data_IF_318042670436
#
_entry.id   IF_318042670436
#
_cell.length_a   1.000
_cell.length_b   1.000
_cell.length_c   1.000
_cell.angle_alpha   90.00
_cell.angle_beta   90.00
_cell.angle_gamma   90.00
#
_symmetry.space_group_name_H-M   'P 1'
#
loop_
_entity.id
_entity.type
_entity.pdbx_description
1 polymer ?
#
# COMPACT_ATOMS: atom_id res chain seq x y z
N UNK A 1 -15.85 27.82 -31.47
CA UNK A 1 -16.44 27.35 -29.58
C UNK A 1 -14.74 26.78 -29.35
N UNK A 2 -14.23 25.78 -30.43
CA UNK A 2 -13.14 24.82 -30.00
C UNK A 2 -11.54 25.77 -30.10
N UNK A 3 -11.79 27.04 -30.68
CA UNK A 3 -10.16 27.51 -31.04
C UNK A 3 -10.11 28.35 -29.77
N UNK A 4 -10.84 29.20 -28.95
CA UNK A 4 -10.84 30.08 -27.81
C UNK A 4 -10.26 29.26 -26.40
N UNK A 5 -10.77 28.16 -26.83
CA UNK A 5 -10.48 26.44 -25.56
C UNK A 5 -9.14 26.20 -26.10
N UNK A 6 -8.35 25.76 -27.20
CA UNK A 6 -7.03 25.84 -27.41
C UNK A 6 -5.95 26.93 -27.33
N UNK A 7 -6.80 28.11 -27.57
CA UNK A 7 -5.72 29.14 -27.72
C UNK A 7 -5.43 29.47 -26.09
N UNK A 8 -6.40 29.55 -25.01
CA UNK A 8 -6.59 29.53 -23.64
C UNK A 8 -5.15 28.41 -22.78
N UNK A 9 -5.68 26.90 -23.36
CA UNK A 9 -4.47 26.14 -23.48
C UNK A 9 -3.07 26.64 -23.36
N UNK A 10 -2.99 26.67 -24.77
CA UNK A 10 -1.72 27.29 -25.16
C UNK A 10 -0.81 28.43 -24.86
N UNK A 11 -1.75 28.94 -24.04
CA UNK A 11 -0.69 30.70 -23.19
C UNK A 11 -0.76 30.53 -21.82
N UNK A 12 -1.63 29.59 -21.20
CA UNK A 12 -1.28 28.52 -20.09
C UNK A 12 -0.02 27.79 -20.15
N UNK A 13 -0.10 26.77 -20.89
CA UNK A 13 1.74 26.19 -21.23
C UNK A 13 2.59 27.01 -21.42
N UNK A 14 2.33 27.92 -22.12
CA UNK A 14 3.82 28.87 -22.23
C UNK A 14 3.68 29.06 -20.95
N UNK A 15 3.08 30.35 -20.75
CA UNK A 15 2.98 30.65 -18.71
C UNK A 15 4.01 29.73 -18.07
N UNK A 16 3.55 28.49 -17.95
CA UNK A 16 3.92 27.51 -17.14
C UNK A 16 5.30 27.02 -17.49
N UNK A 17 5.74 26.53 -18.48
CA UNK A 17 7.10 26.71 -19.29
C UNK A 17 8.01 27.41 -18.96
N UNK A 18 8.00 29.12 -19.11
CA UNK A 18 8.57 30.23 -18.76
C UNK A 18 8.37 30.31 -16.75
N UNK A 19 7.22 29.96 -16.43
CA UNK A 19 7.42 30.04 -14.89
C UNK A 19 7.93 29.24 -14.05
N UNK A 20 8.23 27.95 -14.77
CA UNK A 20 8.56 26.50 -14.14
C UNK A 20 9.65 26.53 -12.92
N UNK A 21 10.76 26.79 -13.51
CA UNK A 21 11.48 27.49 -12.25
C UNK A 21 11.56 28.15 -10.94
N UNK A 22 10.79 29.51 -10.93
CA UNK A 22 10.03 30.26 -10.59
C UNK A 22 9.42 29.80 -9.58
N UNK A 23 8.05 28.91 -10.06
CA UNK A 23 7.08 28.18 -9.64
C UNK A 23 7.65 26.97 -8.33
N UNK A 24 8.94 26.43 -8.99
CA UNK A 24 9.49 25.02 -8.28
C UNK A 24 10.22 26.34 -6.96
N UNK A 25 10.91 27.16 -7.07
CA UNK A 25 11.73 27.87 -6.21
C UNK A 25 10.90 28.63 -4.87
N UNK A 26 9.26 28.96 -5.69
CA UNK A 26 8.51 29.95 -4.71
C UNK A 26 7.41 28.16 -3.60
N UNK A 27 7.49 27.25 -4.27
CA UNK A 27 6.97 25.97 -3.60
C UNK A 27 8.19 25.61 -2.18
N UNK A 28 9.10 25.48 -2.90
CA UNK A 28 10.56 24.93 -1.79
C UNK A 28 10.29 25.76 -1.12
N UNK A 29 9.44 27.20 -0.48
CA UNK A 29 9.63 27.94 0.54
C UNK A 29 8.76 27.43 1.53
N UNK A 30 7.79 26.34 1.18
CA UNK A 30 6.95 25.34 1.99
C UNK A 30 7.47 24.28 2.86
N UNK A 31 8.51 23.82 2.26
CA UNK A 31 9.14 22.56 2.68
C UNK A 31 9.46 21.78 1.28
N UNK A 32 9.84 20.22 1.76
CA UNK A 32 10.63 19.49 0.43
C UNK A 32 9.10 19.96 -0.63
N UNK A 33 10.00 19.84 -1.99
CA UNK A 33 9.36 19.66 -3.17
C UNK A 33 8.67 18.32 -3.11
N UNK A 34 7.19 17.95 -3.65
CA UNK A 34 6.09 16.80 -3.77
C UNK A 34 6.73 17.09 -5.69
N UNK A 35 7.28 16.30 -5.91
CA UNK A 35 7.36 16.39 -6.95
C UNK A 35 6.23 15.90 -7.63
N UNK A 36 5.31 14.98 -7.04
CA UNK A 36 4.08 14.28 -8.03
C UNK A 36 3.07 15.21 -7.67
N UNK A 37 3.29 15.98 -6.27
CA UNK A 37 2.42 16.82 -6.12
C UNK A 37 2.33 18.20 -6.93
N UNK A 38 3.25 18.63 -7.49
CA UNK A 38 3.54 19.36 -7.90
C UNK A 38 2.92 19.74 -9.66
N UNK A 39 3.55 18.25 -10.27
CA UNK A 39 2.65 17.82 -11.65
C UNK A 39 1.49 17.66 -11.49
N UNK A 40 0.77 16.86 -10.61
CA UNK A 40 -0.45 16.80 -10.25
C UNK A 40 -1.34 18.69 -10.41
N UNK A 41 -0.69 18.52 -9.57
CA UNK A 41 -0.70 20.58 -9.49
C UNK A 41 -1.31 21.21 -10.66
N UNK A 42 -0.24 20.71 -11.63
CA UNK A 42 -0.13 21.48 -13.23
C UNK A 42 -1.48 20.86 -13.63
N UNK A 43 -1.70 19.65 -13.86
CA UNK A 43 -3.00 18.80 -14.28
C UNK A 43 -4.23 19.40 -13.86
N UNK A 44 -4.18 19.81 -12.49
CA UNK A 44 -5.56 20.11 -12.14
C UNK A 44 -5.94 21.40 -12.27
N UNK A 45 -4.87 22.77 -12.35
CA UNK A 45 -5.09 23.73 -12.52
C UNK A 45 -5.10 23.62 -14.42
N UNK A 46 -4.69 23.00 -14.98
CA UNK A 46 -5.12 23.19 -16.48
C UNK A 46 -6.62 22.82 -16.76
N UNK A 47 -6.62 21.70 -16.24
CA UNK A 47 -8.05 21.23 -16.02
C UNK A 47 -8.69 22.75 -15.83
N UNK A 48 -8.47 23.23 -14.74
CA UNK A 48 -9.51 24.29 -14.40
C UNK A 48 -9.40 25.44 -15.24
N UNK A 49 -8.35 25.81 -15.92
CA UNK A 49 -8.30 26.69 -16.91
C UNK A 49 -9.11 26.56 -18.67
N UNK A 50 -9.21 25.37 -18.50
CA UNK A 50 -9.90 24.87 -19.85
C UNK A 50 -11.25 24.77 -19.01
N UNK A 51 -12.08 25.34 -17.90
CA UNK A 51 -13.17 25.13 -17.55
C UNK A 51 -14.16 26.54 -17.88
N UNK A 52 -15.31 26.25 -18.48
CA UNK A 52 -16.10 26.79 -18.95
C UNK A 52 -16.52 27.75 -17.69
N UNK A 53 -16.68 29.29 -17.83
CA UNK A 53 -17.04 30.12 -16.63
C UNK A 53 -16.00 30.49 -15.66
N UNK A 54 -14.77 29.78 -15.76
CA UNK A 54 -13.56 30.25 -14.93
C UNK A 54 -12.51 31.04 -15.79
N UNK A 55 -12.21 32.20 -14.95
CA UNK A 55 -11.44 33.10 -15.46
C UNK A 55 -10.35 33.18 -14.36
N UNK A 56 -9.00 32.72 -14.84
CA UNK A 56 -8.06 32.90 -13.47
C UNK A 56 -7.29 33.62 -14.41
N UNK A 57 -6.74 35.10 -13.15
CA UNK A 57 -6.50 36.86 -13.66
C UNK A 57 -4.72 35.99 -13.21
N UNK A 58 -4.57 35.29 -11.84
CA UNK A 58 -3.12 35.41 -11.48
C UNK A 58 -3.06 33.72 -11.61
N UNK A 59 -2.35 33.34 -12.57
CA UNK A 59 -2.02 31.52 -12.14
C UNK A 59 -0.81 31.00 -11.29
N UNK A 60 0.37 31.78 -11.32
CA UNK A 60 1.61 32.04 -9.79
C UNK A 60 0.33 31.87 -8.83
N UNK A 61 -0.37 32.92 -8.17
CA UNK A 61 -1.25 32.96 -7.17
C UNK A 61 -1.77 31.11 -7.04
N UNK A 62 -2.74 30.91 -8.04
CA UNK A 62 -3.77 30.09 -8.20
C UNK A 62 -2.91 28.67 -7.62
N UNK A 63 -1.75 28.64 -9.07
CA UNK A 63 -0.95 27.05 -8.63
C UNK A 63 0.06 27.28 -7.44
N UNK A 64 0.19 27.99 -6.91
CA UNK A 64 0.65 27.80 -5.43
C UNK A 64 -0.22 27.22 -4.41
N UNK A 65 -1.72 28.23 -4.04
CA UNK A 65 -2.91 27.91 -3.63
C UNK A 65 -3.15 26.26 -4.06
N UNK A 66 -3.29 25.68 -5.06
CA UNK A 66 -3.82 24.64 -5.34
C UNK A 66 -2.96 23.61 -4.90
N UNK A 67 -1.13 23.83 -4.97
CA UNK A 67 -0.93 23.09 -4.42
C UNK A 67 -0.31 22.77 -2.97
N UNK A 68 -0.87 24.22 -2.21
CA UNK A 68 -0.67 23.93 -0.75
C UNK A 68 -1.95 23.07 -0.20
N UNK A 69 -2.67 23.26 -0.95
CA UNK A 69 -4.23 23.02 -0.54
C UNK A 69 -4.61 21.08 -1.08
N UNK A 70 -3.56 20.60 -1.65
CA UNK A 70 -3.60 19.45 -2.30
C UNK A 70 -2.52 18.71 -1.09
N UNK A 71 -1.08 19.42 -0.63
CA UNK A 71 -0.23 18.86 0.38
C UNK A 71 -0.43 19.07 1.73
N UNK A 72 -2.09 19.80 1.98
CA UNK A 72 -2.59 19.69 3.33
C UNK A 72 -3.35 18.61 3.06
N UNK A 73 -4.04 18.27 2.13
CA UNK A 73 -5.14 16.92 1.89
C UNK A 73 -4.59 15.55 2.26
N UNK A 74 -3.09 15.79 1.35
CA UNK A 74 -1.88 14.41 1.50
C UNK A 74 -1.70 14.52 2.93
N UNK A 75 -1.21 15.11 3.78
CA UNK A 75 -0.91 15.39 5.45
C UNK A 75 -1.83 14.76 6.31
N UNK A 76 -3.11 15.74 5.78
CA UNK A 76 -4.27 15.19 6.59
C UNK A 76 -4.84 13.56 6.16
N UNK A 77 -4.60 13.38 5.18
CA UNK A 77 -4.70 11.59 4.61
C UNK A 77 -3.54 10.56 5.58
N UNK A 78 -2.57 11.21 5.55
CA UNK A 78 -1.30 10.37 5.48
C UNK A 78 -1.74 10.53 7.55
N UNK A 79 -1.59 11.35 8.31
CA UNK A 79 -2.05 11.57 9.91
C UNK A 79 -3.38 10.34 10.38
N UNK A 80 -3.62 9.50 9.38
CA UNK A 80 -4.68 8.55 9.62
C UNK A 80 -4.33 7.25 9.68
N UNK A 81 -2.73 7.24 9.78
CA UNK A 81 -1.88 6.02 9.64
C UNK A 81 -0.82 6.48 10.79
N UNK A 82 -0.59 5.18 11.66
CA UNK A 82 1.14 5.18 12.21
C UNK A 82 1.77 4.76 11.72
N UNK A 83 2.91 4.91 10.96
CA UNK A 83 4.31 4.12 10.27
C UNK A 83 4.78 3.78 11.96
N UNK A 84 4.90 2.53 12.37
CA UNK A 84 5.83 2.07 13.15
C UNK A 84 7.70 2.47 12.73
N UNK A 85 8.32 2.65 12.95
CA UNK A 85 9.33 3.17 12.82
C UNK A 85 10.53 1.51 12.40
N UNK A 86 11.40 1.49 11.92
CA UNK A 86 12.42 0.56 12.08
C UNK A 86 12.60 -0.98 12.62
N UNK A 87 12.62 0.66 14.14
CA UNK A 87 12.82 -0.44 16.00
C UNK A 87 11.60 -1.27 16.10
N UNK A 88 10.75 -1.10 15.54
CA UNK A 88 9.58 -2.02 14.96
C UNK A 88 9.77 -3.74 15.04
N UNK A 89 10.01 -3.36 13.28
CA UNK A 89 10.97 -4.47 12.83
C UNK A 89 11.41 -5.40 13.19
N UNK A 90 12.93 -4.44 14.20
CA UNK A 90 13.87 -5.83 14.90
C UNK A 90 12.77 -6.34 16.02
N UNK A 91 11.76 -5.35 17.09
CA UNK A 91 11.07 -6.42 17.73
C UNK A 91 10.30 -7.28 17.66
N UNK A 92 9.21 -7.30 16.24
CA UNK A 92 9.17 -8.50 15.67
C UNK A 92 9.98 -9.67 15.02
N UNK A 93 10.95 -9.38 15.34
CA UNK A 93 11.89 -10.44 14.73
C UNK A 93 11.91 -11.66 15.87
N UNK A 94 12.36 -11.05 17.47
CA UNK A 94 12.11 -11.90 18.48
C UNK A 94 11.14 -12.90 18.63
N UNK A 95 9.93 -12.30 18.52
CA UNK A 95 8.47 -12.96 18.40
C UNK A 95 8.12 -14.15 17.56
N UNK A 96 8.70 -13.99 16.42
CA UNK A 96 8.65 -14.92 15.42
C UNK A 96 9.71 -15.86 15.54
N UNK A 97 10.03 -16.54 16.35
CA UNK A 97 10.90 -17.56 16.68
C UNK A 97 10.31 -18.42 17.77
N UNK A 98 10.37 -19.55 17.18
CA UNK A 98 10.04 -21.26 17.13
C UNK A 98 8.57 -21.66 17.97
N UNK A 99 7.79 -22.43 17.18
CA UNK A 99 7.52 -23.71 17.31
C UNK A 99 8.80 -24.44 18.11
N UNK A 100 8.46 -24.28 19.08
CA UNK A 100 9.51 -24.83 20.27
C UNK A 100 9.51 -26.11 19.06
N UNK A 101 10.98 -26.76 19.57
CA UNK A 101 11.22 -28.27 19.62
C UNK A 101 10.20 -29.15 20.21
N UNK A 102 9.86 -28.65 21.34
CA UNK A 102 8.74 -29.29 22.01
C UNK A 102 7.46 -29.13 21.62
N UNK A 103 6.81 -28.08 21.35
CA UNK A 103 6.10 -27.94 20.79
C UNK A 103 5.62 -28.79 19.15
N UNK A 104 6.93 -28.98 17.89
CA UNK A 104 7.03 -30.00 17.07
C UNK A 104 6.77 -31.38 17.78
N UNK A 105 7.66 -32.00 18.89
CA UNK A 105 7.33 -32.94 19.23
C UNK A 105 6.25 -33.51 20.02
N UNK A 106 5.55 -32.71 21.06
CA UNK A 106 4.38 -32.62 21.20
C UNK A 106 3.52 -32.65 20.07
N UNK A 107 3.19 -32.65 19.23
CA UNK A 107 2.13 -33.06 17.72
C UNK A 107 2.74 -34.56 17.73
N UNK A 108 4.07 -34.85 16.99
CA UNK A 108 4.53 -36.04 17.13
C UNK A 108 3.53 -37.11 18.46
N UNK A 109 4.29 -36.79 19.54
CA UNK A 109 3.94 -37.77 20.23
C UNK A 109 2.44 -38.08 20.75
N UNK A 110 1.64 -36.90 20.37
CA UNK A 110 0.35 -37.09 20.74
C UNK A 110 -0.19 -38.03 19.09
N UNK A 111 0.30 -37.93 17.94
CA UNK A 111 -0.18 -39.00 16.73
C UNK A 111 0.63 -40.26 17.10
N UNK A 112 1.75 -40.43 18.21
CA UNK A 112 2.15 -41.87 18.43
C UNK A 112 0.94 -42.04 20.09
N UNK A 113 0.65 -41.68 20.95
CA UNK A 113 -0.03 -41.89 21.87
C UNK A 113 -1.74 -41.85 21.12
N UNK A 114 -2.07 -41.67 19.98
CA UNK A 114 -3.54 -42.37 19.37
C UNK A 114 -3.43 -43.47 18.59
N UNK A 115 -2.53 -43.38 18.08
CA UNK A 115 -2.01 -44.73 17.48
C UNK A 115 -1.74 -45.66 18.34
N UNK A 116 -1.46 -45.79 19.24
CA UNK A 116 -1.43 -47.02 20.52
C UNK A 116 -2.31 -47.14 21.14
N UNK A 117 -3.77 -46.16 21.43
CA UNK A 117 -4.58 -46.18 21.74
C UNK A 117 -5.78 -47.04 21.17
N UNK A 118 -5.19 -46.86 19.93
CA UNK A 118 -6.39 -47.32 18.35
C UNK A 118 -5.41 -49.26 18.76
N UNK A 119 -4.53 -49.01 18.62
CA UNK A 119 -3.86 -50.54 18.41
C UNK A 119 -4.54 -51.45 19.89
N UNK A 120 -4.64 -50.25 21.08
CA UNK A 120 -4.87 -50.99 22.13
C UNK A 120 -6.47 -51.35 22.11
N UNK A 121 -7.40 -50.95 21.08
CA UNK A 121 -8.79 -50.58 21.72
C UNK A 121 -9.56 -51.28 20.72
N UNK A 122 -8.95 -51.48 19.51
CA UNK A 122 -9.28 -52.11 18.33
C UNK A 122 -8.64 -53.63 18.04
N UNK A 123 -9.55 -54.80 17.36
CA UNK A 123 -8.80 -55.58 16.94
C UNK A 123 -7.82 -55.37 16.00
N UNK A 124 -7.10 -56.17 15.56
CA UNK A 124 -5.43 -56.12 14.97
C UNK A 124 -6.40 -55.47 12.96
N UNK A 125 -6.69 -56.68 12.68
CA UNK A 125 -8.01 -56.51 11.74
C UNK A 125 -8.48 -55.06 11.43
N UNK A 126 -9.30 -54.33 12.36
CA UNK A 126 -9.46 -53.11 12.21
C UNK A 126 -8.61 -51.89 12.25
N UNK A 127 -7.55 -52.41 13.21
CA UNK A 127 -6.41 -51.52 13.02
C UNK A 127 -5.17 -51.32 11.83
N UNK A 128 -5.46 -52.73 11.09
CA UNK A 128 -4.40 -52.87 9.75
C UNK A 128 -5.15 -52.10 8.62
N UNK A 129 -6.75 -52.43 8.83
CA UNK A 129 -7.52 -51.51 8.10
C UNK A 129 -7.60 -50.08 7.80
N UNK A 130 -7.12 -49.73 9.12
CA UNK A 130 -7.09 -48.01 9.61
C UNK A 130 -6.29 -47.30 8.89
N UNK A 131 -4.67 -48.39 9.72
CA UNK A 131 -3.37 -48.17 8.57
C UNK A 131 -3.38 -47.91 7.54
N UNK A 132 -3.59 -49.10 6.61
CA UNK A 132 -4.04 -48.86 5.33
C UNK A 132 -4.64 -47.94 4.18
N UNK A 133 -5.96 -47.32 5.10
CA UNK A 133 -6.42 -46.18 4.51
C UNK A 133 -5.92 -44.99 4.81
N UNK A 134 -5.11 -44.71 5.95
CA UNK A 134 -4.60 -43.48 6.34
C UNK A 134 -3.41 -43.59 6.39
N UNK A 135 -2.49 -44.42 6.78
CA UNK A 135 -1.39 -44.12 6.36
C UNK A 135 -0.69 -44.58 5.23
N UNK A 136 -0.61 -45.74 4.56
CA UNK A 136 -0.25 -46.67 3.30
C UNK A 136 -0.69 -46.12 2.00
N UNK A 137 -1.82 -46.19 1.95
CA UNK A 137 -2.79 -46.03 0.37
C UNK A 137 -2.61 -43.77 0.64
N UNK A 138 -1.19 -43.67 -0.19
CA UNK A 138 -0.95 -42.24 -0.78
C UNK A 138 -2.18 -41.57 -1.45
N UNK A 139 -3.29 -41.22 -0.02
CA UNK A 139 -4.22 -40.22 -0.67
C UNK A 139 -3.84 -38.89 -0.59
N UNK A 140 -3.31 -38.74 -2.03
CA UNK A 140 -2.77 -37.10 -2.29
C UNK A 140 -3.93 -36.21 -1.37
N UNK A 141 -3.70 -36.31 -0.14
CA UNK A 141 -4.46 -34.65 0.29
C UNK A 141 -4.12 -32.96 -0.51
N UNK A 142 -5.00 -33.41 -2.19
CA UNK A 142 -4.91 -32.25 -2.78
C UNK A 142 -6.13 -31.32 -2.42
#
# INVERSE_FOLDING_TARGET
>A
MADKSTEKERLFNEWFTKSYNKLRTSVRKYGALDEDNFHDTYLFVRKQVMAPGKDITDYEAYFIGCYRKAALVKIKKENRYTHPEDDFFLRCGEEAKFISEDDLNGCERLVKDILRFIRQKFPYEEYRMFMLRFYEAQFSFK
#
